data_IF_401032700079
#
_entry.id   IF_401032700079
#
_cell.length_a   1.000
_cell.length_b   1.000
_cell.length_c   1.000
_cell.angle_alpha   90.00
_cell.angle_beta   90.00
_cell.angle_gamma   90.00
#
_symmetry.space_group_name_H-M   'P 1'
#
loop_
_entity.id
_entity.type
_entity.pdbx_description
1 polymer ?
#
# COMPACT_ATOMS: atom_id res chain seq x y z
N UNK A 1 2.75 -11.16 -33.29
CA UNK A 1 3.17 -10.10 -32.04
C UNK A 1 1.74 -9.68 -31.38
N UNK A 2 1.96 -10.17 -29.69
CA UNK A 2 0.74 -9.95 -29.39
C UNK A 2 1.52 -9.05 -27.90
N UNK A 3 0.84 -7.97 -27.82
CA UNK A 3 1.93 -7.14 -26.38
C UNK A 3 0.88 -7.27 -25.41
N UNK A 4 1.48 -8.34 -24.62
CA UNK A 4 0.86 -8.42 -22.81
C UNK A 4 1.19 -7.14 -22.72
N UNK A 5 -0.19 -6.38 -21.89
CA UNK A 5 -0.49 -5.16 -21.44
C UNK A 5 -0.19 -5.80 -20.13
N UNK A 6 0.57 -5.35 -19.43
CA UNK A 6 1.01 -5.51 -17.96
C UNK A 6 -0.57 -4.49 -17.59
N UNK A 7 -1.28 -5.31 -16.53
CA UNK A 7 -2.03 -4.48 -15.42
C UNK A 7 -1.27 -4.43 -14.63
N UNK A 8 -1.45 -2.73 -14.52
CA UNK A 8 -0.52 -2.18 -13.09
C UNK A 8 -1.62 -2.40 -12.11
N UNK A 9 -1.54 -3.16 -11.13
CA UNK A 9 -2.49 -3.40 -10.24
C UNK A 9 -1.39 -2.36 -8.87
N UNK A 10 -3.09 -1.36 -8.22
CA UNK A 10 -2.35 -0.52 -7.26
C UNK A 10 -2.43 -1.42 -6.12
N UNK A 11 -1.47 -1.09 -4.91
CA UNK A 11 -1.66 -1.13 -3.62
C UNK A 11 -2.17 -0.20 -2.95
N UNK A 12 -3.51 0.10 -2.51
CA UNK A 12 -4.00 0.85 -1.61
C UNK A 12 -4.57 0.71 0.19
N UNK A 13 -4.70 1.45 0.81
CA UNK A 13 -5.00 1.72 1.68
C UNK A 13 -6.78 2.19 1.69
N UNK A 14 -7.66 0.94 1.75
CA UNK A 14 -9.05 1.77 1.63
C UNK A 14 -9.24 2.48 2.79
N UNK A 15 -10.09 3.54 2.84
CA UNK A 15 -10.46 4.33 3.93
C UNK A 15 -11.89 3.84 3.85
N UNK A 16 -12.89 2.84 4.84
CA UNK A 16 -14.22 2.48 5.20
C UNK A 16 -14.96 3.24 6.16
N UNK A 17 -15.29 4.35 5.17
CA UNK A 17 -16.33 4.75 6.51
C UNK A 17 -17.51 4.31 6.35
N UNK A 18 -17.91 3.65 7.38
CA UNK A 18 -19.20 3.53 7.39
C UNK A 18 -20.12 3.60 9.35
N UNK A 19 -21.37 4.54 8.87
CA UNK A 19 -21.55 5.31 10.11
C UNK A 19 -22.84 3.99 10.35
N UNK A 20 -22.74 3.42 11.29
CA UNK A 20 -24.11 2.76 12.04
C UNK A 20 -24.64 1.98 11.73
N UNK A 21 -25.55 0.78 12.00
CA UNK A 21 -26.53 0.29 12.90
C UNK A 21 -26.18 -1.35 12.83
N UNK A 22 -26.73 -1.99 13.82
CA UNK A 22 -26.59 -3.38 14.49
C UNK A 22 -27.30 -4.20 13.72
N UNK A 23 -26.56 -4.61 12.36
CA UNK A 23 -26.73 -5.86 11.76
C UNK A 23 -25.88 -7.21 11.91
N UNK A 24 -26.36 -8.03 12.98
CA UNK A 24 -26.05 -9.58 12.70
C UNK A 24 -25.91 -9.84 11.28
N UNK A 25 -25.38 -9.61 10.47
CA UNK A 25 -25.28 -10.29 9.28
C UNK A 25 -23.33 -10.91 9.57
N UNK A 26 -23.79 -12.68 8.93
CA UNK A 26 -22.49 -13.03 8.56
C UNK A 26 -20.86 -12.16 8.06
N UNK A 27 -20.37 -12.18 9.01
CA UNK A 27 -19.28 -11.29 8.35
C UNK A 27 -18.62 -11.92 7.38
N UNK A 28 -19.08 -11.82 6.11
CA UNK A 28 -18.14 -11.57 5.05
C UNK A 28 -17.28 -10.68 4.46
N UNK A 29 -15.71 -11.54 5.21
CA UNK A 29 -14.63 -11.05 4.83
C UNK A 29 -14.41 -9.54 3.79
N UNK A 30 -14.40 -8.38 3.61
CA UNK A 30 -14.33 -7.43 2.27
C UNK A 30 -13.40 -8.05 1.63
N UNK A 31 -14.18 -8.16 0.12
CA UNK A 31 -12.82 -8.58 -0.96
C UNK A 31 -11.94 -7.84 -0.76
N UNK A 32 -10.72 -7.22 -1.04
CA UNK A 32 -9.83 -6.81 -1.40
C UNK A 32 -10.11 -6.62 -3.54
N UNK A 33 -10.31 -4.58 -3.26
CA UNK A 33 -11.04 -4.58 -4.61
C UNK A 33 -9.68 -5.14 -5.42
N UNK A 34 -10.08 -5.18 -6.84
CA UNK A 34 -9.95 -5.87 -8.01
C UNK A 34 -8.16 -4.69 -7.88
N UNK A 35 -8.56 -3.54 -8.22
CA UNK A 35 -7.18 -2.54 -8.11
C UNK A 35 -6.01 -2.63 -7.38
N UNK A 36 -6.11 -3.58 -6.28
CA UNK A 36 -5.18 -3.49 -5.13
C UNK A 36 -4.86 -5.00 -4.90
N UNK A 37 -3.18 -5.20 -4.98
CA UNK A 37 -2.92 -6.30 -4.33
C UNK A 37 -2.56 -6.90 -3.03
N UNK A 38 -2.64 -5.85 -2.07
CA UNK A 38 -2.86 -5.89 -1.06
C UNK A 38 -3.16 -4.69 -0.42
N UNK A 39 -3.91 -4.89 0.95
CA UNK A 39 -4.84 -3.85 1.90
C UNK A 39 -4.23 -4.04 3.63
N UNK A 40 -4.18 -3.08 3.94
CA UNK A 40 -4.48 -3.11 5.58
C UNK A 40 -5.52 -1.97 5.49
N UNK A 41 -6.33 -2.91 6.39
CA UNK A 41 -7.25 -2.28 7.07
C UNK A 41 -7.65 -2.46 8.69
N UNK A 42 -8.82 -1.82 9.39
CA UNK A 42 -9.28 -2.00 10.67
C UNK A 42 -10.08 -2.98 10.78
N UNK A 43 -9.43 -3.92 11.83
CA UNK A 43 -10.46 -5.27 12.17
C UNK A 43 -10.39 -4.79 13.56
N UNK A 44 -11.55 -4.31 14.31
CA UNK A 44 -11.80 -3.57 15.78
C UNK A 44 -10.94 -2.49 15.89
N UNK A 45 -9.69 -2.34 16.81
CA UNK A 45 -8.61 -1.69 17.04
C UNK A 45 -7.10 -1.97 16.21
N UNK A 46 -7.48 -3.58 15.78
CA UNK A 46 -6.08 -3.65 15.37
C UNK A 46 -6.29 -3.34 13.58
N UNK A 47 -4.93 -3.79 13.30
CA UNK A 47 -4.52 -3.18 12.12
C UNK A 47 -4.33 -4.79 11.60
N UNK A 48 -4.78 -5.42 10.48
CA UNK A 48 -4.88 -6.96 9.75
C UNK A 48 -4.37 -6.52 7.97
N UNK A 49 -3.59 -7.27 7.38
CA UNK A 49 -3.12 -7.06 6.08
C UNK A 49 -4.08 -8.20 5.83
N UNK A 50 -4.71 -8.21 4.19
CA UNK A 50 -4.71 -9.12 3.32
C UNK A 50 -4.35 -8.64 2.12
N UNK A 51 -4.13 -9.99 1.59
CA UNK A 51 -4.14 -10.35 -0.01
C UNK A 51 -5.04 -10.61 -1.00
N UNK A 52 -4.82 -9.78 -2.58
CA UNK A 52 -5.82 -10.76 -3.39
C UNK A 52 -5.65 -12.00 -3.52
N UNK A 53 -6.60 -12.61 -2.96
CA UNK A 53 -6.76 -14.11 -3.16
C UNK A 53 -6.31 -14.97 -4.50
N UNK A 54 -6.31 -14.61 -5.40
CA UNK A 54 -5.73 -14.81 -6.74
C UNK A 54 -4.36 -14.48 -7.02
N UNK A 55 -3.52 -13.71 -6.21
CA UNK A 55 -1.86 -13.93 -6.40
C UNK A 55 -1.46 -15.18 -5.53
N UNK A 56 -0.45 -15.29 -7.13
CA UNK A 56 0.27 -16.77 -7.16
C UNK A 56 1.59 -16.58 -7.19
N UNK A 57 2.11 -15.76 -7.45
CA UNK A 57 3.43 -15.06 -8.10
C UNK A 57 4.07 -15.23 -6.96
N UNK A 58 4.77 -15.63 -6.15
CA UNK A 58 5.19 -15.87 -4.67
C UNK A 58 6.61 -14.38 -4.50
N UNK A 59 7.28 -14.03 -5.40
CA UNK A 59 8.13 -13.04 -5.73
C UNK A 59 7.32 -11.97 -5.32
N UNK A 60 6.06 -11.43 -6.32
CA UNK A 60 5.18 -10.40 -5.76
C UNK A 60 4.14 -10.26 -4.57
N UNK A 61 4.13 -11.74 -3.90
CA UNK A 61 3.46 -12.12 -2.98
C UNK A 61 4.55 -11.09 -1.53
N UNK A 62 5.66 -11.92 -1.63
CA UNK A 62 6.91 -11.40 -0.81
C UNK A 62 7.01 -9.69 -0.66
N UNK A 63 6.79 -9.36 -1.85
CA UNK A 63 6.71 -7.55 -1.66
C UNK A 63 5.87 -6.84 -1.39
N UNK A 64 4.44 -7.54 -1.55
CA UNK A 64 3.59 -6.98 -1.06
C UNK A 64 3.20 -7.17 0.25
N UNK A 65 3.45 -8.57 1.48
CA UNK A 65 3.67 -8.45 2.61
C UNK A 65 4.36 -7.20 3.37
N UNK A 66 5.63 -7.44 2.52
CA UNK A 66 6.62 -6.29 3.27
C UNK A 66 6.35 -4.97 3.09
N UNK A 67 5.06 -4.60 1.93
CA UNK A 67 4.50 -3.56 2.12
C UNK A 67 3.99 -3.55 3.45
N UNK A 68 2.41 -4.03 2.93
CA UNK A 68 1.38 -4.70 4.34
C UNK A 68 2.02 -4.57 5.92
N UNK A 69 3.11 -4.84 5.93
CA UNK A 69 3.96 -5.29 7.67
C UNK A 69 3.99 -3.96 7.75
N UNK A 70 4.52 -2.87 6.97
CA UNK A 70 5.33 -1.30 7.43
C UNK A 70 3.82 -0.89 7.84
N UNK A 71 2.71 -1.13 7.06
CA UNK A 71 1.27 -0.31 7.55
C UNK A 71 0.93 -0.79 9.00
N UNK A 72 0.94 -1.89 9.09
CA UNK A 72 0.70 -2.61 10.20
C UNK A 72 1.86 -2.23 11.58
N UNK A 73 2.60 -2.09 11.05
CA UNK A 73 4.22 -1.52 12.30
C UNK A 73 3.64 -0.21 12.76
N UNK A 74 3.33 0.63 11.66
CA UNK A 74 2.72 2.18 11.52
C UNK A 74 1.71 2.36 12.38
N UNK A 75 0.25 1.06 12.04
CA UNK A 75 -0.93 1.23 13.23
C UNK A 75 -0.71 0.78 14.59
N UNK A 76 0.50 -0.14 14.43
CA UNK A 76 0.45 -0.40 16.10
C UNK A 76 1.05 0.89 16.90
N UNK A 77 1.55 1.59 16.15
CA UNK A 77 2.64 3.03 16.95
C UNK A 77 1.16 4.19 17.32
N UNK A 78 -0.22 3.70 17.03
CA UNK A 78 -1.66 4.37 17.46
C UNK A 78 -1.83 4.23 18.77
N UNK A 79 -3.23 4.73 19.26
CA UNK A 79 -4.15 3.95 20.55
C UNK A 79 -5.02 3.71 19.50
N UNK A 80 -5.41 3.45 18.74
CA UNK A 80 -6.43 2.54 17.53
C UNK A 80 -5.93 2.78 16.38
N UNK A 81 -6.67 1.57 15.28
CA UNK A 81 -5.94 1.40 13.84
C UNK A 81 -6.76 2.65 13.36
N UNK A 82 -8.63 3.09 13.92
CA UNK A 82 -9.03 3.86 13.55
C UNK A 82 -7.98 5.25 13.35
N UNK A 83 -7.60 5.29 14.74
CA UNK A 83 -6.66 6.74 15.32
C UNK A 83 -5.36 6.97 14.30
N UNK A 84 -5.11 5.75 13.36
CA UNK A 84 -3.62 5.71 12.64
C UNK A 84 -4.49 6.37 11.01
N UNK A 85 -5.79 5.80 10.81
CA UNK A 85 -6.52 6.15 9.51
C UNK A 85 -6.87 7.36 9.61
N UNK A 86 -7.33 8.25 10.68
CA UNK A 86 -7.71 9.29 10.53
C UNK A 86 -6.63 10.07 10.51
N UNK A 87 -5.08 9.75 10.50
CA UNK A 87 -3.99 11.12 9.98
C UNK A 87 -4.26 10.82 8.39
N UNK A 88 -4.71 10.13 7.44
CA UNK A 88 -4.73 10.20 6.20
C UNK A 88 -5.54 11.32 5.76
N UNK A 89 -5.13 12.33 6.22
CA UNK A 89 -5.90 13.44 5.11
C UNK A 89 -5.91 14.03 4.26
N UNK A 90 -4.49 14.20 3.83
CA UNK A 90 -4.05 14.91 2.93
C UNK A 90 -2.43 13.94 2.25
N UNK A 91 -2.55 14.90 0.70
CA UNK A 91 -1.69 13.74 0.44
C UNK A 91 0.05 14.19 0.78
N UNK A 92 0.34 14.51 1.72
CA UNK A 92 1.76 14.70 2.66
C UNK A 92 0.99 13.97 3.53
N UNK A 93 0.34 13.40 4.32
CA UNK A 93 0.40 12.15 4.91
C UNK A 93 0.55 11.32 4.21
N UNK A 94 0.12 10.98 3.49
CA UNK A 94 -0.52 9.86 2.77
C UNK A 94 1.05 9.41 1.62
N UNK A 95 1.71 10.37 1.59
CA UNK A 95 3.18 10.10 1.38
C UNK A 95 3.84 9.97 2.49
N UNK A 96 3.71 10.37 3.87
CA UNK A 96 4.69 10.25 4.84
C UNK A 96 4.09 8.83 5.09
N UNK A 97 2.97 7.83 4.99
CA UNK A 97 2.73 7.08 5.39
C UNK A 97 3.22 5.59 4.57
N UNK A 98 2.77 5.75 3.64
CA UNK A 98 2.92 5.24 2.21
C UNK A 98 4.60 4.96 1.65
N UNK A 99 5.60 5.99 1.94
CA UNK A 99 6.81 6.13 1.38
C UNK A 99 7.42 4.73 2.18
N UNK A 100 7.72 4.49 3.57
CA UNK A 100 8.29 3.20 3.79
C UNK A 100 7.49 2.36 3.51
N UNK A 101 6.68 2.16 3.39
CA UNK A 101 6.12 0.76 2.81
C UNK A 101 6.43 0.57 1.54
N UNK A 102 6.54 1.54 0.53
CA UNK A 102 7.36 1.31 -1.11
C UNK A 102 8.79 0.99 -0.72
N UNK A 103 9.20 1.87 -0.15
CA UNK A 103 10.67 1.85 0.72
C UNK A 103 11.03 -0.27 0.82
N UNK A 104 10.24 -0.71 2.00
CA UNK A 104 10.22 -2.16 2.32
C UNK A 104 10.03 -3.13 1.24
N UNK A 105 9.00 -2.85 0.26
CA UNK A 105 8.45 -3.41 -1.27
C UNK A 105 9.65 -3.33 -2.10
N UNK A 106 10.43 -1.84 -2.12
CA UNK A 106 11.33 -1.94 -3.24
C UNK A 106 12.87 -2.72 -2.87
N UNK A 107 13.64 -2.71 -1.83
CA UNK A 107 13.98 -3.38 -0.88
C UNK A 107 13.85 -5.24 -1.54
N UNK A 108 12.50 -5.68 -1.33
CA UNK A 108 12.29 -7.14 -1.84
C UNK A 108 12.67 -6.86 -2.69
N UNK A 109 12.01 -6.33 -3.82
CA UNK A 109 11.93 -6.36 -5.60
C UNK A 109 13.49 -6.68 -5.80
N UNK A 110 14.15 -5.22 -5.49
CA UNK A 110 15.50 -5.79 -5.82
C UNK A 110 16.59 -6.49 -5.35
N UNK A 111 16.07 -7.35 -3.94
CA UNK A 111 16.62 -8.35 -3.45
C UNK A 111 16.20 -9.48 -4.12
N UNK A 112 15.26 -9.94 -5.57
CA UNK A 112 14.92 -10.43 -6.13
C UNK A 112 15.06 -10.20 -7.67
N UNK A 113 15.71 -9.81 -7.69
CA UNK A 113 16.67 -9.26 -9.21
C UNK A 113 15.99 -8.27 -10.19
N UNK A 114 15.07 -7.43 -9.50
CA UNK A 114 14.81 -6.46 -10.26
C UNK A 114 15.78 -5.13 -10.22
N UNK A 115 15.55 -4.58 -11.60
CA UNK A 115 16.20 -3.27 -11.59
C UNK A 115 16.00 -1.74 -10.67
N UNK A 116 17.19 -1.76 -9.82
CA UNK A 116 16.50 -0.78 -8.47
C UNK A 116 16.10 0.92 -9.58
N UNK A 117 16.70 1.18 -10.64
CA UNK A 117 16.44 2.51 -10.87
C UNK A 117 14.82 2.33 -11.41
N UNK A 118 14.25 1.55 -12.53
CA UNK A 118 13.13 1.13 -13.03
C UNK A 118 11.75 1.11 -12.16
N UNK A 119 12.10 0.23 -11.28
CA UNK A 119 11.39 0.20 -9.98
C UNK A 119 11.15 1.05 -9.23
N UNK A 120 12.46 1.71 -8.84
CA UNK A 120 11.79 2.96 -8.09
C UNK A 120 10.79 3.99 -8.89
N UNK A 121 11.60 4.20 -10.01
CA UNK A 121 10.42 5.69 -11.05
C UNK A 121 9.10 5.06 -10.94
N UNK A 122 8.87 3.08 -10.84
CA UNK A 122 7.96 2.90 -11.07
C UNK A 122 6.45 3.38 -9.72
N UNK A 123 7.41 2.77 -8.24
CA UNK A 123 7.03 3.03 -7.37
C UNK A 123 6.91 4.41 -6.50
N UNK A 124 7.12 5.39 -7.18
CA UNK A 124 7.15 6.77 -6.99
C UNK A 124 5.98 7.58 -8.03
N UNK A 125 6.21 6.77 -8.96
CA UNK A 125 4.64 6.77 -10.04
C UNK A 125 3.57 6.77 -9.28
N UNK A 126 3.39 6.02 -8.78
CA UNK A 126 2.18 5.18 -8.07
C UNK A 126 2.36 5.86 -6.53
N UNK A 127 3.18 6.07 -6.28
CA UNK A 127 2.67 7.12 -4.77
C UNK A 127 2.69 8.28 -5.20
N UNK A 128 2.78 9.02 -6.46
CA UNK A 128 2.67 10.02 -6.34
C UNK A 128 1.04 10.27 -7.33
N UNK A 129 0.62 8.91 -7.90
CA UNK A 129 -0.87 8.70 -8.38
C UNK A 129 -1.70 8.64 -7.50
N UNK A 130 -1.34 7.53 -6.28
CA UNK A 130 -1.96 7.49 -5.25
C UNK A 130 -2.43 8.73 -3.96
N UNK A 131 -1.11 9.08 -3.84
CA UNK A 131 -1.39 10.40 -3.32
C UNK A 131 -2.85 11.90 -3.61
N UNK A 132 -3.00 11.36 -4.73
CA UNK A 132 -2.93 12.54 -5.82
C UNK A 132 -2.22 13.96 -5.90
N UNK A 133 -0.70 13.42 -5.48
CA UNK A 133 0.44 14.61 -5.73
C UNK A 133 1.24 14.78 -7.13
N UNK A 134 0.74 14.15 -7.71
CA UNK A 134 1.81 13.56 -9.24
C UNK A 134 2.51 15.01 -10.05
N UNK A 135 2.22 16.39 -9.85
CA UNK A 135 2.80 17.66 -8.90
C UNK A 135 3.95 17.19 -8.78
N UNK A 136 4.13 17.04 -7.25
CA UNK A 136 5.37 16.45 -6.60
C UNK A 136 6.15 15.13 -6.75
N UNK A 137 5.89 14.49 -7.79
CA UNK A 137 7.02 13.49 -8.14
C UNK A 137 8.15 13.69 -8.02
N UNK A 138 8.89 14.53 -8.22
CA UNK A 138 10.55 14.76 -7.99
C UNK A 138 10.66 14.80 -6.77
N UNK A 139 9.69 15.66 -6.06
CA UNK A 139 9.62 15.82 -5.02
C UNK A 139 10.03 14.43 -3.87
N UNK A 140 9.03 13.47 -4.58
CA UNK A 140 8.56 12.03 -3.44
C UNK A 140 10.15 11.21 -4.02
N UNK A 141 10.01 11.48 -5.44
CA UNK A 141 11.23 10.58 -6.35
C UNK A 141 13.04 10.93 -5.75
N UNK A 142 13.25 12.45 -4.95
CA UNK A 142 14.00 12.76 -4.13
C UNK A 142 14.14 12.28 -2.91
N UNK A 143 12.94 12.30 -1.99
CA UNK A 143 12.68 11.60 -0.48
C UNK A 143 13.05 9.90 -0.74
N UNK A 144 12.64 9.36 -1.81
CA UNK A 144 12.59 7.68 -1.90
C UNK A 144 14.06 7.65 -2.04
N UNK A 145 14.90 8.58 -3.07
CA UNK A 145 16.51 8.34 -2.96
C UNK A 145 17.04 8.57 -1.72
N UNK A 146 16.72 8.73 -0.72
CA UNK A 146 17.10 9.33 0.37
C UNK A 146 16.99 8.31 1.87
N UNK A 147 15.63 7.96 1.29
CA UNK A 147 15.16 7.08 2.52
C UNK A 147 14.89 5.76 2.75
N UNK A 148 15.18 5.08 1.10
CA UNK A 148 14.67 3.91 1.12
C UNK A 148 16.26 3.65 0.21
N UNK A 149 17.87 4.29 0.00
CA UNK A 149 18.71 3.68 0.32
C UNK A 149 19.95 2.45 0.76
#
# INVERSE_FOLDING_TARGET
MMATGARSGVIGLLLGLGAGLPQVLSAQRPAVAEDFLGVTQCDGDTAVSRLRSDLTDTALIAQVEAHERVHRTQAAGFPSCQAFVATLRSARHIIDVELPAYCAQWRVAVGQGADPADTRREYVWRLAAQSGAMENRLDILARFERECS
#
